data_IF_573229306038
#
_entry.id   IF_573229306038
#
_cell.length_a   1.000
_cell.length_b   1.000
_cell.length_c   1.000
_cell.angle_alpha   90.00
_cell.angle_beta   90.00
_cell.angle_gamma   90.00
#
_symmetry.space_group_name_H-M   'P 1'
#
loop_
_entity.id
_entity.type
_entity.pdbx_description
1 polymer ?
#
# COMPACT_ATOMS: atom_id res chain seq x y z
N UNK A 1 9.62 -11.38 7.10
CA UNK A 1 8.17 -11.81 6.84
C UNK A 1 7.33 -10.95 5.92
N UNK A 2 7.14 -9.86 6.31
CA UNK A 2 6.11 -8.89 5.13
C UNK A 2 7.14 -8.88 4.17
N UNK A 3 7.90 -8.87 3.32
CA UNK A 3 8.74 -8.69 2.46
C UNK A 3 8.26 -10.02 1.58
N UNK A 4 8.32 -10.77 1.92
CA UNK A 4 7.76 -12.24 1.52
C UNK A 4 6.10 -12.45 1.00
N UNK A 5 5.46 -11.90 1.98
CA UNK A 5 3.61 -11.54 1.83
C UNK A 5 3.97 -10.39 0.69
N UNK A 6 4.42 -9.37 0.88
CA UNK A 6 3.91 -8.51 -0.26
C UNK A 6 4.56 -9.01 -1.32
N UNK A 7 5.89 -9.77 -2.27
CA UNK A 7 5.99 -10.31 -2.93
C UNK A 7 5.36 -11.39 -3.49
N UNK A 8 4.72 -12.18 -2.86
CA UNK A 8 3.95 -13.19 -3.25
C UNK A 8 2.80 -12.35 -3.59
N UNK A 9 1.97 -11.49 -3.22
CA UNK A 9 1.10 -10.18 -3.78
C UNK A 9 1.12 -9.60 -4.53
N UNK A 10 2.14 -9.55 -5.52
CA UNK A 10 2.46 -8.52 -6.50
C UNK A 10 1.39 -8.85 -7.46
N UNK A 11 0.89 -7.80 -8.06
CA UNK A 11 -0.32 -7.53 -9.09
C UNK A 11 -1.65 -8.32 -8.42
N UNK A 12 -1.78 -8.28 -7.14
CA UNK A 12 -2.91 -8.26 -6.71
C UNK A 12 -3.69 -7.13 -6.13
N UNK A 13 -4.78 -7.19 -5.91
CA UNK A 13 -5.65 -5.86 -5.03
C UNK A 13 -5.50 -5.65 -3.80
N UNK A 14 -5.51 -4.60 -2.80
CA UNK A 14 -5.47 -4.13 -1.87
C UNK A 14 -5.97 -3.05 -1.40
N UNK A 15 -6.44 -3.09 -0.27
CA UNK A 15 -6.42 -1.85 0.46
C UNK A 15 -5.63 -1.52 1.19
N UNK A 16 -5.31 -0.12 1.29
CA UNK A 16 -4.65 0.44 2.26
C UNK A 16 -5.18 1.36 3.20
N UNK A 17 -5.01 0.99 4.39
CA UNK A 17 -5.74 2.14 5.06
C UNK A 17 -4.78 2.64 5.57
N UNK A 18 -4.78 4.30 5.74
CA UNK A 18 -3.50 5.35 5.80
C UNK A 18 -4.00 6.15 6.92
N UNK A 19 -2.98 6.58 7.89
CA UNK A 19 -3.66 7.44 9.00
C UNK A 19 -3.17 8.97 8.66
N UNK A 20 -4.03 9.57 8.15
CA UNK A 20 -3.60 10.95 7.62
C UNK A 20 -3.29 11.85 9.21
N UNK A 21 -4.19 12.06 10.17
CA UNK A 21 -3.85 12.77 11.49
C UNK A 21 -4.34 11.91 12.38
N UNK A 22 -4.25 12.11 13.64
CA UNK A 22 -4.57 11.50 14.92
C UNK A 22 -6.02 10.96 14.59
N UNK A 23 -7.15 11.13 13.73
CA UNK A 23 -8.32 10.78 14.06
C UNK A 23 -9.12 10.58 12.67
N UNK A 24 -8.13 11.09 11.46
CA UNK A 24 -8.86 11.00 10.53
C UNK A 24 -7.69 9.20 9.48
N UNK A 25 -8.68 8.37 9.15
CA UNK A 25 -8.00 7.29 8.37
C UNK A 25 -8.75 7.41 7.12
N UNK A 26 -7.91 7.27 5.83
CA UNK A 26 -7.89 6.86 4.95
C UNK A 26 -7.93 5.53 4.40
N UNK A 27 -9.11 5.29 3.11
CA UNK A 27 -8.83 3.83 2.40
C UNK A 27 -8.57 3.86 0.80
N UNK A 28 -7.24 3.55 0.66
CA UNK A 28 -7.07 3.70 -0.73
C UNK A 28 -6.64 2.00 -1.42
N UNK A 29 -7.53 1.79 -2.31
CA UNK A 29 -7.64 0.40 -3.04
C UNK A 29 -6.40 0.65 -4.18
N UNK A 30 -5.67 -0.15 -4.18
CA UNK A 30 -4.64 -0.26 -5.67
C UNK A 30 -4.27 -2.09 -5.53
N UNK A 31 -3.05 -1.98 -6.47
CA UNK A 31 -2.13 -3.02 -6.84
C UNK A 31 -0.85 -3.21 -6.86
N UNK A 32 -0.73 -3.97 -5.73
CA UNK A 32 1.03 -3.81 -5.85
C UNK A 32 1.73 -4.31 -7.05
N UNK A 33 2.78 -3.18 -7.29
CA UNK A 33 3.29 -3.19 -8.73
C UNK A 33 4.63 -4.13 -8.07
N UNK A 34 5.53 -3.35 -7.60
CA UNK A 34 7.21 -4.24 -6.87
C UNK A 34 7.50 -4.08 -5.76
N UNK A 35 8.17 -5.00 -4.93
CA UNK A 35 8.57 -5.20 -3.53
C UNK A 35 10.19 -5.00 -4.05
N UNK A 36 10.49 -4.01 -3.49
CA UNK A 36 12.15 -3.82 -3.44
C UNK A 36 12.77 -4.28 -1.88
N UNK A 37 13.80 -4.29 -1.47
CA UNK A 37 14.60 -4.53 -0.17
C UNK A 37 13.96 -3.44 0.64
N UNK A 38 13.87 -1.74 0.64
CA UNK A 38 13.51 -1.48 1.65
C UNK A 38 11.87 -0.40 1.60
N UNK A 39 11.43 -0.92 0.35
CA UNK A 39 10.43 -0.18 -0.06
C UNK A 39 8.96 -1.49 -0.72
N UNK A 40 8.12 -0.76 -1.47
CA UNK A 40 7.46 -1.48 -2.22
C UNK A 40 6.59 -0.72 -2.82
N UNK A 41 5.70 -0.36 -3.93
CA UNK A 41 5.18 0.40 -5.07
C UNK A 41 3.75 -0.26 -4.75
N UNK A 42 2.60 0.39 -4.91
CA UNK A 42 1.12 0.64 -5.12
C UNK A 42 0.95 1.59 -5.98
N UNK A 43 0.32 0.95 -7.51
CA UNK A 43 -0.65 1.37 -8.62
C UNK A 43 -2.01 1.60 -7.83
N UNK A 44 -2.36 3.19 -7.55
CA UNK A 44 -3.70 3.43 -7.54
C UNK A 44 -4.63 4.07 -8.48
N UNK A 45 -5.57 3.96 -7.92
CA UNK A 45 -6.14 4.80 -9.40
C UNK A 45 -6.97 6.44 -8.57
N UNK A 46 -6.60 7.32 -9.07
CA UNK A 46 -7.22 9.05 -8.52
C UNK A 46 -8.69 8.73 -8.66
N UNK A 47 -9.44 9.97 -7.84
CA UNK A 47 -10.79 10.81 -8.19
C UNK A 47 -11.04 10.80 -9.71
N UNK A 48 -9.95 11.55 -10.11
CA UNK A 48 -10.03 11.95 -11.91
C UNK A 48 -9.58 10.56 -12.92
N UNK A 49 -9.51 9.71 -12.52
CA UNK A 49 -9.29 8.45 -13.02
C UNK A 49 -7.97 8.00 -13.97
N UNK A 50 -7.15 9.08 -13.12
CA UNK A 50 -5.64 8.82 -13.18
C UNK A 50 -4.54 7.48 -12.13
N UNK A 51 -4.05 6.41 -13.18
CA UNK A 51 -3.23 5.71 -12.36
C UNK A 51 -1.87 6.58 -11.91
N UNK A 52 -1.33 6.35 -10.32
CA UNK A 52 -0.59 6.58 -9.85
C UNK A 52 0.21 5.73 -9.14
N UNK A 53 1.28 5.57 -9.28
CA UNK A 53 2.54 4.45 -8.58
C UNK A 53 2.98 5.71 -6.81
N UNK A 54 2.57 4.63 -6.16
CA UNK A 54 2.84 5.32 -4.70
C UNK A 54 3.59 4.26 -3.89
N UNK A 55 5.08 4.84 -3.35
CA UNK A 55 5.81 3.90 -2.55
C UNK A 55 5.61 4.24 -1.04
N UNK A 56 5.59 3.07 -0.33
CA UNK A 56 5.64 2.64 1.13
C UNK A 56 6.67 2.02 1.44
N UNK A 57 7.30 2.41 2.90
CA UNK A 57 8.45 1.64 3.02
C UNK A 57 7.78 0.38 4.26
N UNK A 58 8.60 -0.48 4.81
CA UNK A 58 8.52 -1.33 5.36
C UNK A 58 8.15 -1.20 6.94
N UNK A 59 8.70 0.20 7.40
CA UNK A 59 8.14 0.87 8.33
C UNK A 59 6.56 1.40 8.93
N UNK A 60 6.40 2.38 7.59
CA UNK A 60 4.96 2.31 7.49
C UNK A 60 4.04 1.46 7.39
N UNK A 61 4.29 0.07 7.27
CA UNK A 61 3.42 -0.77 7.31
C UNK A 61 3.58 -1.23 9.16
N UNK A 62 5.12 -1.01 9.87
CA UNK A 62 4.90 -1.74 11.08
C UNK A 62 4.88 -0.64 11.90
N UNK A 63 4.17 0.01 11.99
CA UNK A 63 4.07 1.60 12.77
C UNK A 63 2.09 1.35 12.55
N UNK A 64 1.75 1.10 11.53
CA UNK A 64 0.27 1.12 11.30
C UNK A 64 0.27 2.46 10.68
N UNK A 65 0.96 3.22 9.94
CA UNK A 65 0.48 4.38 8.92
C UNK A 65 -0.46 4.21 8.12
N UNK A 66 0.52 2.84 7.29
CA UNK A 66 -0.01 1.73 6.43
C UNK A 66 -1.01 0.63 6.70
N UNK A 67 -2.46 0.33 6.69
CA UNK A 67 -2.04 -1.37 6.65
C UNK A 67 -3.09 -2.00 5.20
N UNK A 68 -2.39 -2.84 5.10
CA UNK A 68 -2.55 -4.08 3.92
C UNK A 68 -3.74 -4.51 3.99
N UNK A 69 -4.39 -4.96 3.46
CA UNK A 69 -5.38 -5.98 3.46
C UNK A 69 -5.78 -6.79 1.83
N UNK A 70 -5.75 -7.81 1.76
CA UNK A 70 -5.96 -8.33 0.31
C UNK A 70 -7.42 -8.63 0.51
N UNK A 71 -7.93 -8.17 -0.59
CA UNK A 71 -9.44 -8.02 -1.00
C UNK A 71 -10.00 -9.52 -1.86
#
# INVERSE_FOLDING_TARGET
>A
MIKKVLGNNIGRKVSLTIRRSKEEYVEIKGIIEDVFTSFFTVQVETDEHKKRTVSYSYFDVLTSQVSLKAS
#
